data_IF_712075338593
#
_entry.id   IF_712075338593
#
_cell.length_a   1.000
_cell.length_b   1.000
_cell.length_c   1.000
_cell.angle_alpha   90.00
_cell.angle_beta   90.00
_cell.angle_gamma   90.00
#
_symmetry.space_group_name_H-M   'P 1'
#
loop_
_entity.id
_entity.type
_entity.pdbx_description
1 polymer ?
#
# COMPACT_ATOMS: atom_id res chain seq x y z
N UNK A 1 25.82 -26.52 -50.71
CA UNK A 1 25.44 -26.98 -51.93
C UNK A 1 23.93 -27.32 -51.84
N UNK A 2 23.02 -26.81 -53.22
CA UNK A 2 21.43 -26.33 -52.85
C UNK A 2 20.68 -27.84 -53.14
N UNK A 3 19.39 -27.98 -52.39
CA UNK A 3 18.69 -28.71 -52.81
C UNK A 3 18.04 -30.37 -52.06
N UNK A 4 16.96 -30.47 -51.95
CA UNK A 4 16.05 -31.33 -51.72
C UNK A 4 16.35 -31.98 -49.69
N UNK A 5 14.75 -32.33 -49.94
CA UNK A 5 14.51 -33.11 -50.14
C UNK A 5 12.69 -33.03 -49.52
N UNK A 6 11.66 -32.47 -50.48
CA UNK A 6 9.99 -33.34 -50.01
C UNK A 6 10.31 -34.35 -49.32
N UNK A 7 9.23 -34.67 -48.15
CA UNK A 7 8.94 -35.07 -47.64
C UNK A 7 8.12 -35.34 -45.92
N UNK A 8 6.67 -34.88 -46.62
CA UNK A 8 6.27 -36.03 -46.12
C UNK A 8 5.49 -36.39 -44.73
N UNK A 9 4.88 -36.22 -43.98
CA UNK A 9 3.95 -37.22 -42.70
C UNK A 9 5.05 -37.09 -41.63
N UNK A 10 4.54 -36.02 -40.81
CA UNK A 10 4.19 -36.02 -39.23
C UNK A 10 3.00 -35.85 -38.97
N UNK A 11 2.49 -37.09 -38.68
CA UNK A 11 1.20 -37.53 -37.87
C UNK A 11 0.96 -36.46 -36.92
N UNK A 12 -0.32 -35.91 -37.22
CA UNK A 12 -1.31 -35.27 -36.01
C UNK A 12 -1.48 -36.18 -34.80
N UNK A 13 -0.22 -35.47 -33.80
CA UNK A 13 0.11 -35.59 -32.20
C UNK A 13 -1.05 -34.11 -31.52
N UNK A 14 -2.93 -34.19 -31.48
CA UNK A 14 -3.42 -34.17 -31.03
C UNK A 14 -3.63 -34.79 -29.57
N UNK A 15 -2.67 -34.34 -29.02
CA UNK A 15 -2.05 -34.79 -27.48
C UNK A 15 -3.10 -33.73 -26.67
N UNK A 16 -4.48 -34.08 -26.44
CA UNK A 16 -4.64 -33.27 -25.59
C UNK A 16 -4.65 -33.60 -24.26
N UNK A 17 -3.05 -33.28 -23.59
CA UNK A 17 -3.17 -33.47 -21.76
C UNK A 17 -3.95 -32.29 -21.51
N UNK A 18 -4.91 -32.96 -21.08
CA UNK A 18 -5.60 -32.61 -20.32
C UNK A 18 -5.26 -32.99 -18.90
N UNK A 19 -4.62 -31.55 -18.63
CA UNK A 19 -4.07 -30.81 -17.11
C UNK A 19 -5.22 -31.02 -16.19
N UNK A 20 -5.46 -32.48 -15.78
CA UNK A 20 -5.95 -31.97 -14.39
C UNK A 20 -5.54 -31.47 -13.16
N UNK A 21 -5.61 -30.38 -12.96
CA UNK A 21 -4.90 -29.63 -12.12
C UNK A 21 -5.76 -30.29 -10.81
N UNK A 22 -5.53 -31.28 -10.26
CA UNK A 22 -5.97 -31.13 -8.90
C UNK A 22 -5.85 -29.81 -8.86
N UNK A 23 -6.88 -29.76 -7.98
CA UNK A 23 -7.19 -28.59 -7.25
C UNK A 23 -7.02 -28.83 -6.00
N UNK A 24 -5.64 -28.71 -5.42
CA UNK A 24 -5.51 -28.30 -4.07
C UNK A 24 -5.99 -27.81 -3.75
N UNK A 25 -6.85 -28.01 -2.91
CA UNK A 25 -7.74 -26.89 -2.14
C UNK A 25 -7.08 -26.60 -1.25
N UNK A 26 -5.57 -25.79 -1.50
CA UNK A 26 -5.12 -24.61 -0.64
C UNK A 26 -6.46 -23.73 -0.48
N UNK A 27 -7.37 -24.48 0.58
CA UNK A 27 -7.35 -23.22 1.68
C UNK A 27 -6.08 -22.75 2.20
N UNK A 28 -5.53 -21.91 1.48
CA UNK A 28 -4.72 -21.00 2.02
C UNK A 28 -5.68 -20.41 3.03
N UNK A 29 -4.70 -20.41 4.36
CA UNK A 29 -5.52 -19.65 5.18
C UNK A 29 -5.50 -18.34 4.75
N UNK A 30 -6.09 -17.48 4.20
CA UNK A 30 -6.29 -16.33 4.59
C UNK A 30 -5.51 -15.53 5.76
N UNK A 31 -3.77 -15.80 5.56
CA UNK A 31 -3.45 -15.12 6.27
C UNK A 31 -3.43 -13.55 5.71
N UNK A 32 -4.98 -13.44 6.47
CA UNK A 32 -4.78 -11.65 6.53
C UNK A 32 -3.39 -11.61 7.50
N UNK A 33 -2.39 -11.32 6.53
CA UNK A 33 -1.60 -10.74 7.29
C UNK A 33 -2.41 -9.97 8.32
N UNK A 34 -1.91 -9.51 9.26
CA UNK A 34 -2.43 -8.81 9.82
C UNK A 34 -1.42 -7.47 10.10
N UNK A 35 -1.20 -7.03 9.04
CA UNK A 35 -1.24 -5.16 8.77
C UNK A 35 -2.25 -4.61 9.57
N UNK A 36 -1.93 -4.93 11.04
CA UNK A 36 -2.58 -4.11 12.02
C UNK A 36 -2.44 -2.81 12.15
N UNK A 37 -1.94 -2.26 10.71
CA UNK A 37 -1.87 -0.49 10.76
C UNK A 37 -3.16 -0.59 9.79
N UNK A 38 -4.09 -0.14 10.59
CA UNK A 38 -5.11 0.44 10.08
C UNK A 38 -5.39 2.06 9.91
N UNK A 39 -5.32 2.58 8.79
CA UNK A 39 -5.16 3.94 8.56
C UNK A 39 -6.53 4.05 8.16
N UNK A 40 -6.79 5.14 9.11
CA UNK A 40 -8.19 5.98 8.62
C UNK A 40 -8.04 6.97 8.41
N UNK A 41 -8.64 7.43 7.38
CA UNK A 41 -8.85 8.94 7.06
C UNK A 41 -9.40 9.97 7.64
N UNK A 42 -9.27 11.32 8.53
CA UNK A 42 -9.79 11.75 9.69
C UNK A 42 -9.84 12.87 8.59
N UNK A 43 -10.47 13.90 8.57
CA UNK A 43 -10.73 15.60 9.04
C UNK A 43 -9.27 16.04 9.62
N UNK A 44 -9.17 17.06 8.93
CA UNK A 44 -8.05 18.07 9.84
C UNK A 44 -8.26 18.86 11.31
N UNK A 45 -9.96 18.92 11.03
CA UNK A 45 -10.39 19.53 12.39
C UNK A 45 -10.42 18.09 13.23
N UNK A 46 -10.63 16.73 12.74
CA UNK A 46 -10.35 15.93 13.98
C UNK A 46 -9.38 15.27 14.47
N UNK A 47 -8.46 16.48 14.16
CA UNK A 47 -7.11 16.07 14.61
C UNK A 47 -7.03 16.55 16.29
N UNK A 48 -6.33 16.03 16.80
CA UNK A 48 -5.91 16.53 17.91
C UNK A 48 -5.10 17.86 18.08
N UNK A 49 -6.03 18.20 19.14
CA UNK A 49 -5.07 19.93 19.95
C UNK A 49 -4.03 20.38 19.24
N UNK A 50 -2.91 19.38 19.73
CA UNK A 50 -1.52 19.44 19.92
C UNK A 50 -1.28 19.28 18.54
N UNK A 51 -1.38 18.18 17.56
CA UNK A 51 -1.12 18.57 16.25
C UNK A 51 -1.49 19.31 15.52
N UNK A 52 -2.87 19.98 15.49
CA UNK A 52 -3.63 20.97 14.74
C UNK A 52 -2.52 22.46 15.28
N UNK A 53 -2.19 22.36 16.37
CA UNK A 53 -0.98 23.81 16.94
C UNK A 53 -0.20 24.06 16.50
N UNK A 54 0.68 22.57 16.20
CA UNK A 54 2.13 22.30 16.02
C UNK A 54 2.36 22.37 14.69
N UNK A 55 1.27 22.06 13.81
CA UNK A 55 0.81 22.20 11.88
C UNK A 55 0.44 24.03 12.14
N UNK A 56 0.49 24.81 13.12
CA UNK A 56 0.38 26.38 13.08
C UNK A 56 1.85 26.84 12.97
N UNK A 57 3.13 26.10 13.75
CA UNK A 57 4.03 26.38 14.04
C UNK A 57 4.88 26.09 13.15
N UNK A 58 6.36 27.03 13.38
CA UNK A 58 7.20 26.79 12.13
C UNK A 58 8.03 25.75 12.61
N UNK A 59 8.47 24.76 11.72
CA UNK A 59 8.52 25.11 10.84
C UNK A 59 7.20 24.93 9.44
N UNK A 60 6.57 24.23 10.15
CA UNK A 60 5.18 23.43 9.41
C UNK A 60 4.26 24.58 8.99
N UNK A 61 3.94 25.68 10.05
CA UNK A 61 2.98 26.66 9.34
C UNK A 61 3.14 27.14 7.54
N UNK A 62 4.33 26.84 7.35
CA UNK A 62 4.13 27.27 5.74
C UNK A 62 3.94 26.14 5.02
N UNK A 63 3.34 25.05 5.63
CA UNK A 63 2.77 23.67 5.10
C UNK A 63 1.50 23.57 4.94
N UNK A 64 0.97 23.49 4.11
CA UNK A 64 -0.74 23.32 3.69
C UNK A 64 -0.92 21.71 4.06
N UNK A 65 -1.55 21.55 5.25
CA UNK A 65 -1.99 19.98 5.15
C UNK A 65 -3.03 19.76 4.37
N UNK A 66 -2.88 18.59 3.41
CA UNK A 66 -3.63 17.87 2.35
C UNK A 66 -4.52 16.77 2.76
N UNK A 67 -3.81 15.75 3.94
CA UNK A 67 -4.73 14.99 4.48
C UNK A 67 -4.42 14.64 5.74
N UNK A 68 -5.16 13.78 6.17
CA UNK A 68 -4.87 13.29 7.94
C UNK A 68 -5.64 12.14 7.98
N UNK A 69 -4.83 11.14 8.59
CA UNK A 69 -4.79 9.67 8.77
C UNK A 69 -5.05 9.59 10.20
N UNK A 70 -5.88 9.28 10.75
CA UNK A 70 -5.23 8.46 12.37
C UNK A 70 -4.60 6.51 11.59
N UNK A 71 -3.62 6.30 12.11
CA UNK A 71 -2.92 5.29 12.13
C UNK A 71 -3.03 4.28 13.43
N UNK A 72 -3.59 3.27 13.35
CA UNK A 72 -3.80 2.13 14.49
C UNK A 72 -2.87 0.74 14.54
N UNK A 73 -1.88 0.92 14.37
CA UNK A 73 -0.75 0.14 14.38
C UNK A 73 -0.71 -1.32 15.67
N UNK A 74 -1.30 -1.96 15.90
CA UNK A 74 -1.78 -2.89 17.14
C UNK A 74 -1.88 -2.20 18.11
N UNK A 75 -1.13 -2.22 19.18
CA UNK A 75 -1.27 -1.23 20.32
C UNK A 75 -0.45 -0.16 20.06
N UNK A 76 -0.13 0.46 19.16
CA UNK A 76 0.92 1.76 18.92
C UNK A 76 -0.38 2.69 17.90
N UNK A 77 -0.25 3.84 18.22
CA UNK A 77 -1.86 4.64 17.62
C UNK A 77 -0.97 6.03 17.24
N UNK A 78 -0.87 6.78 16.09
CA UNK A 78 -0.26 7.78 15.71
C UNK A 78 -1.02 8.22 14.24
N UNK A 79 -0.94 9.98 14.50
CA UNK A 79 -1.65 10.36 13.27
C UNK A 79 -0.69 10.85 12.02
N UNK A 80 -1.03 10.43 10.87
CA UNK A 80 -0.60 10.84 9.72
C UNK A 80 -0.94 12.17 9.36
N UNK A 81 0.06 12.65 8.94
CA UNK A 81 -1.11 14.19 8.19
C UNK A 81 -0.16 14.47 6.61
N UNK A 82 -0.50 14.69 6.06
CA UNK A 82 0.30 15.05 4.88
C UNK A 82 -0.07 16.46 4.82
N UNK A 83 1.10 16.86 3.90
CA UNK A 83 1.04 18.16 3.72
C UNK A 83 1.96 18.43 2.93
N UNK A 84 1.81 20.15 1.95
CA UNK A 84 2.49 20.39 1.20
C UNK A 84 2.97 21.91 0.93
N UNK A 85 3.97 21.79 0.65
CA UNK A 85 4.94 23.23 0.79
C UNK A 85 5.20 23.41 -0.91
N UNK A 86 4.73 24.44 -1.57
CA UNK A 86 5.53 24.80 -3.26
C UNK A 86 4.92 23.01 -3.94
N UNK A 87 6.07 22.45 -4.06
CA UNK A 87 6.14 21.50 -5.18
C UNK A 87 6.26 20.14 -3.91
N UNK A 88 6.99 20.58 -3.05
CA UNK A 88 6.76 19.25 -1.89
C UNK A 88 5.94 18.71 -1.22
N UNK A 89 5.81 17.25 -1.69
CA UNK A 89 4.63 16.56 -0.64
C UNK A 89 5.50 15.53 0.62
N UNK A 90 5.33 16.43 1.82
CA UNK A 90 5.63 15.15 2.98
C UNK A 90 4.51 14.97 3.41
N UNK A 91 4.80 13.86 4.31
CA UNK A 91 4.13 13.41 5.46
C UNK A 91 4.58 13.54 6.81
N UNK A 92 3.91 14.19 7.52
CA UNK A 92 4.36 14.40 9.03
C UNK A 92 3.75 13.09 9.94
N UNK A 93 3.81 12.19 10.50
CA UNK A 93 3.66 11.28 11.58
C UNK A 93 3.83 12.14 12.79
N UNK A 94 2.60 11.84 13.96
CA UNK A 94 2.19 12.39 15.36
C UNK A 94 1.67 11.73 16.21
N UNK A 95 2.48 11.43 17.47
CA UNK A 95 1.66 10.43 18.58
C UNK A 95 0.64 11.46 19.09
N UNK A 96 0.11 10.66 20.26
CA UNK A 96 -1.32 11.25 20.88
C UNK A 96 -0.85 12.59 21.33
N UNK A 97 -0.21 12.84 21.54
CA UNK A 97 0.58 14.26 22.23
C UNK A 97 1.04 15.31 21.52
N UNK A 98 1.10 14.82 20.29
CA UNK A 98 1.72 15.83 19.13
C UNK A 98 2.87 16.13 19.02
N UNK A 99 3.52 14.93 19.33
CA UNK A 99 5.24 15.31 18.95
C UNK A 99 5.57 13.91 17.66
N UNK A 100 6.34 14.59 16.77
CA UNK A 100 5.99 14.25 15.74
C UNK A 100 6.86 12.28 15.71
N UNK A 101 6.53 11.40 15.21
CA UNK A 101 7.51 10.16 15.34
C UNK A 101 7.62 9.65 14.56
N UNK A 102 9.21 9.55 13.79
CA UNK A 102 10.09 9.31 12.79
C UNK A 102 9.56 7.52 12.59
#
# INVERSE_FOLDING_TARGET
MKKLILSAAFLAFAGFASVQAATIDHKLPLVSVQDSVVKTPIKLEELPKPIADILKTDPYATWTPTAAFSVKDGAKEYFQVDVKKEEQVGSLKFDKDGKPVE
#
